data_IF_053151567772
#
_entry.id   IF_053151567772
#
_cell.length_a   1.000
_cell.length_b   1.000
_cell.length_c   1.000
_cell.angle_alpha   90.00
_cell.angle_beta   90.00
_cell.angle_gamma   90.00
#
_symmetry.space_group_name_H-M   'P 1'
#
loop_
_entity.id
_entity.type
_entity.pdbx_description
1 polymer ?
#
# COMPACT_ATOMS: atom_id res chain seq x y z
N UNK A 1 30.40 -18.26 19.51
CA UNK A 1 30.29 -17.50 17.95
C UNK A 1 29.18 -16.82 18.73
N UNK A 2 29.30 -15.67 18.96
CA UNK A 2 28.16 -14.19 19.80
C UNK A 2 26.72 -14.08 18.63
N UNK A 3 25.91 -14.45 18.84
CA UNK A 3 24.61 -14.28 17.86
C UNK A 3 24.67 -13.23 17.64
N UNK A 4 24.75 -12.23 16.74
CA UNK A 4 24.20 -11.02 15.99
C UNK A 4 22.58 -11.13 16.46
N UNK A 5 22.39 -10.25 17.49
CA UNK A 5 21.08 -9.39 18.13
C UNK A 5 20.58 -8.53 16.96
N UNK A 6 19.89 -9.43 16.19
CA UNK A 6 19.00 -8.49 15.26
C UNK A 6 17.77 -8.95 15.85
N UNK A 7 17.17 -7.46 15.45
CA UNK A 7 15.73 -7.39 15.65
C UNK A 7 14.87 -8.34 14.85
N UNK A 8 15.29 -8.39 13.59
CA UNK A 8 14.76 -9.21 12.35
C UNK A 8 14.87 -10.51 12.99
N UNK A 9 14.22 -11.94 13.66
CA UNK A 9 14.27 -13.18 13.77
C UNK A 9 14.56 -13.69 12.50
N UNK A 10 14.02 -13.46 11.51
CA UNK A 10 13.70 -14.10 10.13
C UNK A 10 14.73 -14.45 9.12
N UNK A 11 15.91 -13.45 9.43
CA UNK A 11 17.61 -14.08 9.20
C UNK A 11 18.04 -15.55 9.18
N UNK A 12 17.37 -15.89 10.40
CA UNK A 12 18.38 -17.42 10.89
C UNK A 12 17.54 -18.49 10.29
N UNK A 13 16.31 -18.29 9.63
CA UNK A 13 15.43 -18.67 9.41
C UNK A 13 15.74 -19.18 7.63
N UNK A 14 16.42 -18.61 6.90
CA UNK A 14 17.02 -17.97 5.64
C UNK A 14 17.91 -19.20 5.31
N UNK A 15 17.49 -20.15 4.07
CA UNK A 15 18.02 -20.57 3.59
C UNK A 15 19.89 -20.70 3.39
N UNK A 16 20.88 -21.65 3.34
CA UNK A 16 22.03 -20.82 2.99
C UNK A 16 22.28 -21.47 1.83
N UNK A 17 21.71 -22.15 1.27
CA UNK A 17 22.20 -22.00 -0.38
C UNK A 17 20.90 -21.00 -1.26
N UNK A 18 21.86 -19.96 -1.60
CA UNK A 18 21.67 -18.86 -2.26
C UNK A 18 21.09 -19.16 -3.79
N UNK A 19 19.87 -18.61 -4.17
CA UNK A 19 19.12 -19.12 -5.18
C UNK A 19 18.35 -17.53 -5.61
N UNK A 20 18.66 -17.06 -7.17
CA UNK A 20 18.27 -15.77 -7.46
C UNK A 20 16.93 -16.56 -8.61
N UNK A 21 16.00 -15.54 -8.56
CA UNK A 21 14.41 -15.20 -9.13
C UNK A 21 15.26 -15.40 -10.60
N UNK A 22 14.77 -16.77 -11.30
CA UNK A 22 14.84 -16.87 -12.95
C UNK A 22 14.22 -15.29 -13.87
N UNK A 23 13.30 -15.00 -12.92
CA UNK A 23 12.64 -13.87 -14.06
C UNK A 23 13.10 -12.63 -13.65
N UNK A 24 13.70 -11.97 -12.37
CA UNK A 24 13.80 -11.04 -12.01
C UNK A 24 15.02 -10.15 -10.90
N UNK A 25 15.77 -12.34 -10.88
CA UNK A 25 17.29 -11.77 -10.27
C UNK A 25 16.95 -11.56 -8.60
N UNK A 26 15.93 -11.50 -8.24
CA UNK A 26 15.45 -11.25 -6.52
C UNK A 26 16.41 -12.53 -5.92
N UNK A 27 17.20 -12.37 -4.92
CA UNK A 27 18.00 -13.55 -4.07
C UNK A 27 16.36 -14.06 -3.45
N UNK A 28 16.89 -15.54 -2.68
CA UNK A 28 15.98 -16.11 -1.76
C UNK A 28 16.17 -15.66 -0.13
N UNK A 29 17.35 -14.67 -0.15
CA UNK A 29 17.98 -14.08 0.83
C UNK A 29 16.96 -13.18 1.57
N UNK A 30 15.85 -12.61 0.51
CA UNK A 30 14.92 -11.28 1.25
C UNK A 30 14.02 -12.32 2.03
N UNK A 31 13.87 -12.00 3.44
CA UNK A 31 12.83 -12.48 4.00
C UNK A 31 11.20 -12.23 3.18
N UNK A 32 10.59 -13.54 4.01
CA UNK A 32 9.37 -13.77 3.54
C UNK A 32 9.34 -13.94 2.02
N UNK A 33 10.22 -14.07 0.69
CA UNK A 33 10.13 -14.44 -0.08
C UNK A 33 9.89 -15.78 -0.87
N UNK A 34 9.00 -16.36 -0.97
CA UNK A 34 9.28 -17.98 -1.64
C UNK A 34 9.79 -18.10 -3.06
N UNK A 35 9.62 -19.44 -3.08
CA UNK A 35 10.16 -20.07 -4.53
C UNK A 35 9.28 -20.79 -5.10
N UNK A 36 9.01 -20.96 -5.94
CA UNK A 36 8.31 -22.22 -7.02
C UNK A 36 9.21 -23.37 -7.36
N UNK A 37 9.05 -24.51 -8.03
CA UNK A 37 9.55 -25.33 -8.36
C UNK A 37 10.53 -25.13 -9.62
N UNK A 38 10.11 -24.50 -10.34
CA UNK A 38 10.42 -23.31 -11.71
C UNK A 38 11.69 -22.21 -11.31
N UNK A 39 12.14 -22.05 -10.01
CA UNK A 39 12.84 -21.15 -9.64
C UNK A 39 12.28 -19.97 -9.47
N UNK A 40 10.79 -19.52 -9.74
CA UNK A 40 10.13 -18.37 -9.75
C UNK A 40 9.56 -17.60 -8.25
N UNK A 41 10.20 -16.20 -8.03
CA UNK A 41 10.02 -15.69 -6.62
C UNK A 41 8.17 -15.41 -6.45
N UNK A 42 7.96 -15.25 -5.06
CA UNK A 42 6.55 -15.10 -5.03
C UNK A 42 6.15 -14.10 -5.58
N UNK A 43 6.38 -12.91 -5.36
CA UNK A 43 6.80 -11.30 -6.33
C UNK A 43 6.48 -11.66 -7.77
N UNK A 44 7.10 -13.02 -8.65
CA UNK A 44 6.88 -12.73 -9.92
C UNK A 44 5.55 -13.50 -10.27
N UNK A 45 5.55 -14.51 -9.47
CA UNK A 45 4.21 -15.05 -9.40
C UNK A 45 2.95 -14.27 -9.43
N UNK A 46 2.95 -13.31 -8.37
CA UNK A 46 1.68 -12.66 -7.52
C UNK A 46 1.78 -11.67 -8.77
N UNK A 47 2.68 -10.84 -9.62
CA UNK A 47 2.58 -10.22 -10.77
C UNK A 47 2.29 -10.73 -11.76
N UNK A 48 2.36 -11.75 -12.44
CA UNK A 48 1.80 -12.52 -13.55
C UNK A 48 0.43 -12.50 -13.29
N UNK A 49 0.06 -13.17 -11.91
CA UNK A 49 -1.46 -13.04 -11.56
C UNK A 49 -2.32 -12.20 -11.76
N UNK A 50 -1.61 -10.82 -11.18
CA UNK A 50 -1.96 -9.91 -11.15
C UNK A 50 -2.87 -9.38 -12.56
N UNK A 51 -1.56 -9.47 -13.49
CA UNK A 51 -1.71 -9.19 -15.00
C UNK A 51 -2.47 -10.03 -15.38
N UNK A 52 -2.88 -11.28 -15.44
CA UNK A 52 -3.69 -11.79 -16.33
C UNK A 52 -4.68 -12.67 -16.00
N UNK A 53 -5.17 -12.59 -14.34
CA UNK A 53 -5.66 -13.43 -14.07
C UNK A 53 -6.73 -12.09 -13.40
N UNK A 54 -6.83 -11.40 -12.87
CA UNK A 54 -7.22 -10.40 -12.24
C UNK A 54 -8.08 -9.26 -13.51
N UNK A 55 -9.24 -9.61 -13.38
CA UNK A 55 -9.93 -8.14 -14.38
C UNK A 55 -10.30 -6.73 -13.63
N UNK A 56 -8.98 -6.60 -13.71
CA UNK A 56 -9.39 -4.63 -13.08
C UNK A 56 -10.38 -3.86 -13.51
N UNK A 57 -11.30 -4.58 -14.87
CA UNK A 57 -12.76 -3.39 -15.12
C UNK A 57 -13.40 -4.01 -14.21
N UNK A 58 -13.66 -5.11 -14.16
CA UNK A 58 -14.62 -5.82 -13.24
C UNK A 58 -14.38 -4.98 -11.62
N UNK A 59 -13.04 -5.29 -11.20
CA UNK A 59 -12.60 -4.72 -9.53
C UNK A 59 -13.06 -3.37 -9.86
N UNK A 60 -12.96 -2.43 -10.79
CA UNK A 60 -13.09 -0.99 -10.72
C UNK A 60 -14.51 -1.05 -10.60
N UNK A 61 -15.42 -1.78 -11.07
CA UNK A 61 -16.84 -1.74 -11.61
C UNK A 61 -17.36 -2.13 -10.16
N UNK A 62 -16.79 -2.66 -9.51
CA UNK A 62 -17.10 -3.17 -7.90
C UNK A 62 -17.24 -2.09 -6.80
N UNK A 63 -16.15 -1.54 -7.21
CA UNK A 63 -15.32 -0.35 -6.33
C UNK A 63 -16.60 0.59 -6.65
N UNK A 64 -16.52 1.12 -7.85
CA UNK A 64 -17.64 2.50 -8.15
C UNK A 64 -18.69 2.06 -7.94
N UNK A 65 -19.51 0.83 -7.72
CA UNK A 65 -20.82 0.48 -7.22
C UNK A 65 -20.75 0.13 -5.84
N UNK A 66 -19.61 0.25 -4.77
CA UNK A 66 -19.64 0.46 -3.44
C UNK A 66 -19.56 1.84 -3.43
N UNK A 67 -18.95 2.91 -4.31
CA UNK A 67 -18.95 4.02 -4.02
C UNK A 67 -20.13 4.93 -4.22
N UNK A 68 -21.26 4.26 -5.36
CA UNK A 68 -22.29 4.70 -5.75
C UNK A 68 -23.14 4.87 -4.80
N UNK A 69 -23.53 3.82 -3.58
CA UNK A 69 -24.17 3.58 -2.52
C UNK A 69 -24.24 4.30 -1.36
N UNK A 70 -22.87 5.21 -1.25
CA UNK A 70 -22.63 6.30 -0.15
C UNK A 70 -22.08 7.58 -0.54
N UNK A 71 -22.13 7.59 -1.70
CA UNK A 71 -21.64 8.97 -2.09
C UNK A 71 -22.11 10.05 -2.11
N UNK A 72 -22.19 11.29 -1.54
CA UNK A 72 -22.99 11.99 -1.19
C UNK A 72 -23.51 13.22 -2.04
N UNK A 73 -24.67 13.74 -2.05
CA UNK A 73 -25.41 14.11 -3.09
C UNK A 73 -25.37 16.08 -3.00
N UNK A 74 -25.01 16.45 -1.28
CA UNK A 74 -25.23 16.95 -0.90
C UNK A 74 -24.08 18.29 -0.69
N UNK A 75 -22.73 17.56 -0.54
CA UNK A 75 -21.64 17.72 -0.34
C UNK A 75 -20.85 17.90 0.66
N UNK A 76 -22.14 16.80 2.04
CA UNK A 76 -21.05 16.48 3.24
C UNK A 76 -20.52 15.08 2.64
N UNK A 77 -19.60 15.15 4.03
CA UNK A 77 -18.49 13.85 3.80
C UNK A 77 -19.27 12.21 3.71
N UNK A 78 -18.68 11.72 2.73
CA UNK A 78 -19.62 10.26 2.43
C UNK A 78 -18.27 9.10 2.85
N UNK A 79 -17.04 9.48 2.61
CA UNK A 79 -16.10 8.53 2.87
C UNK A 79 -14.60 9.21 3.91
N UNK A 80 -14.54 7.92 5.27
CA UNK A 80 -13.47 8.43 6.14
C UNK A 80 -11.93 8.06 5.67
N UNK A 81 -11.23 8.32 5.37
CA UNK A 81 -9.60 7.95 4.94
C UNK A 81 -8.99 8.58 5.89
N UNK A 82 -7.98 7.67 6.61
CA UNK A 82 -6.85 7.36 7.31
C UNK A 82 -5.91 8.41 6.43
N UNK A 83 -5.52 9.64 6.75
CA UNK A 83 -4.81 10.41 6.54
C UNK A 83 -3.61 10.33 7.20
N UNK A 84 -2.07 9.70 6.91
CA UNK A 84 -1.01 10.07 7.32
C UNK A 84 -0.02 11.20 6.64
N UNK A 85 0.02 11.78 5.41
CA UNK A 85 0.54 12.65 4.91
C UNK A 85 1.71 11.40 4.00
N UNK A 86 1.45 10.03 4.05
CA UNK A 86 2.24 9.17 3.40
C UNK A 86 1.85 8.95 2.02
N UNK A 87 2.23 8.49 1.35
CA UNK A 87 1.74 8.23 -0.47
C UNK A 87 0.63 7.60 -0.83
N UNK A 88 0.57 6.77 0.44
CA UNK A 88 -0.38 5.58 0.27
C UNK A 88 -2.17 5.88 0.55
N UNK A 89 -2.41 6.73 1.48
CA UNK A 89 -2.86 7.53 2.33
C UNK A 89 -3.52 9.03 1.47
N UNK A 90 -2.67 9.60 1.04
CA UNK A 90 -2.55 10.89 -0.06
C UNK A 90 -3.04 10.10 -1.75
N UNK A 91 -2.53 8.94 -2.03
CA UNK A 91 -3.04 8.20 -3.26
C UNK A 91 -4.82 7.71 -3.56
N UNK A 92 -5.61 7.19 -2.49
CA UNK A 92 -6.47 7.18 -1.98
C UNK A 92 -7.40 7.95 -1.74
N UNK A 93 -7.07 9.24 -1.03
CA UNK A 93 -7.81 10.48 -0.81
C UNK A 93 -7.96 10.87 -2.49
N UNK A 94 -6.64 11.12 -2.83
CA UNK A 94 -7.04 11.53 -4.39
C UNK A 94 -7.97 10.63 -5.15
N UNK A 95 -7.42 9.70 -5.50
CA UNK A 95 -8.32 9.12 -6.14
C UNK A 95 -10.15 9.22 -5.78
N UNK A 96 -10.28 8.37 -4.55
CA UNK A 96 -12.13 8.71 -4.46
C UNK A 96 -12.27 10.24 -4.62
N UNK A 97 -11.42 11.63 -4.08
CA UNK A 97 -12.02 12.47 -4.81
C UNK A 97 -12.61 13.03 -6.19
N UNK A 98 -11.30 12.45 -7.03
CA UNK A 98 -11.13 13.07 -7.85
C UNK A 98 -12.11 11.84 -9.22
N UNK A 99 -11.57 11.17 -8.99
CA UNK A 99 -11.99 10.11 -10.19
C UNK A 99 -13.31 9.02 -9.40
N UNK A 100 -13.94 8.74 -8.54
CA UNK A 100 -15.07 8.57 -7.73
C UNK A 100 -15.84 9.66 -7.39
N UNK A 101 -15.48 10.63 -7.26
CA UNK A 101 -16.68 11.39 -7.37
C UNK A 101 -17.00 11.79 -5.71
N UNK A 102 -16.00 11.11 -4.62
CA UNK A 102 -16.73 11.07 -3.19
C UNK A 102 -15.97 12.54 -2.60
N UNK A 103 -16.42 12.65 -1.43
CA UNK A 103 -15.93 13.64 -0.48
C UNK A 103 -15.31 13.18 0.70
N UNK A 104 -13.99 12.82 1.02
CA UNK A 104 -13.26 12.25 1.69
C UNK A 104 -13.32 13.56 3.37
N UNK A 105 -13.61 12.80 4.32
CA UNK A 105 -12.85 13.16 5.50
C UNK A 105 -11.57 12.34 5.71
N UNK A 106 -10.30 13.08 5.78
CA UNK A 106 -9.04 12.57 6.01
C UNK A 106 -9.28 13.06 7.08
N UNK A 107 -8.59 11.69 8.47
CA UNK A 107 -8.51 11.59 9.79
C UNK A 107 -7.11 10.79 10.02
N UNK A 108 -6.17 11.89 10.91
CA UNK A 108 -5.22 11.62 11.57
C UNK A 108 -5.23 10.92 12.61
N UNK A 109 -4.68 9.64 12.86
CA UNK A 109 -4.07 9.70 14.71
C UNK A 109 -2.70 9.90 14.58
N UNK A 110 -2.29 10.97 15.21
CA UNK A 110 -0.80 11.55 15.99
C UNK A 110 -0.19 10.99 16.20
N UNK A 111 1.50 10.63 15.88
CA UNK A 111 2.07 9.51 17.02
C UNK A 111 2.56 10.07 17.98
N UNK A 112 3.03 9.73 18.77
CA UNK A 112 3.46 10.39 20.25
C UNK A 112 4.75 11.38 19.78
N UNK A 113 5.84 11.17 18.79
CA UNK A 113 6.66 12.34 18.10
C UNK A 113 6.49 12.04 16.41
N UNK A 114 6.91 13.35 16.05
CA UNK A 114 6.59 13.04 14.63
C UNK A 114 8.40 13.33 13.96
N UNK A 115 8.33 12.91 12.87
CA UNK A 115 9.94 12.47 12.06
C UNK A 115 9.53 14.65 11.66
N UNK A 116 10.84 15.41 11.38
CA UNK A 116 10.51 16.71 10.40
C UNK A 116 10.06 15.82 9.23
N UNK A 117 10.14 15.24 8.79
CA UNK A 117 9.44 14.83 7.59
C UNK A 117 8.41 14.23 7.15
N UNK A 118 7.73 13.79 8.19
CA UNK A 118 6.09 13.16 8.40
C UNK A 118 5.55 14.64 8.53
N UNK A 119 5.80 15.05 9.71
CA UNK A 119 5.10 16.05 9.82
C UNK A 119 4.82 17.24 8.29
N UNK A 120 6.13 17.70 8.15
CA UNK A 120 6.21 18.27 6.80
C UNK A 120 5.31 17.84 5.46
N UNK A 121 5.20 16.22 5.47
CA UNK A 121 4.38 16.10 4.38
C UNK A 121 3.03 16.02 5.07
N UNK A 122 2.89 15.27 6.28
CA UNK A 122 1.48 15.58 6.50
C UNK A 122 0.99 17.72 6.54
N UNK A 123 1.90 18.29 6.70
CA UNK A 123 1.18 19.27 6.72
C UNK A 123 1.07 19.96 5.55
N UNK A 124 1.81 19.67 4.05
CA UNK A 124 1.48 19.61 2.93
C UNK A 124 0.61 19.29 2.47
N UNK A 125 0.21 17.58 2.67
CA UNK A 125 -0.78 17.16 2.53
C UNK A 125 -2.41 17.50 2.79
N UNK A 126 -2.21 18.04 4.33
CA UNK A 126 -3.30 19.43 4.41
C UNK A 126 -3.84 20.88 3.66
N UNK A 127 -2.48 21.15 3.50
CA UNK A 127 -2.51 22.27 3.04
C UNK A 127 -2.87 22.21 1.38
N UNK A 128 -2.58 20.72 0.16
CA UNK A 128 -2.95 20.98 -0.83
C UNK A 128 -4.65 21.21 -0.97
N UNK A 129 -5.39 21.50 -0.33
CA UNK A 129 -6.73 21.91 -0.79
C UNK A 129 -8.02 21.01 -0.89
N UNK A 130 -7.39 19.75 -1.83
CA UNK A 130 -8.21 18.76 -2.16
C UNK A 130 -9.04 18.26 -1.17
N UNK A 131 -8.46 18.12 0.28
CA UNK A 131 -9.28 17.19 1.37
C UNK A 131 -9.05 18.04 2.49
N UNK A 132 -10.43 17.92 3.14
CA UNK A 132 -10.64 18.46 4.17
C UNK A 132 -9.85 17.04 5.07
N UNK A 133 -8.60 17.81 5.92
CA UNK A 133 -8.07 17.29 7.25
C UNK A 133 -8.17 18.05 8.17
#
# INVERSE_FOLDING_TARGET
MTKLFTLDQQFHDLPKDVMFCRNCVVSNQRPRTHFNELGICSACQWSLEKDFEVDWDARNRELEALCDKFRSKNGDYDVVVPGSGGKDSAFVAHQLKHRFGMNPLCVTWAPFDWTPVGWRNLQAFTRAGSFNI
#
